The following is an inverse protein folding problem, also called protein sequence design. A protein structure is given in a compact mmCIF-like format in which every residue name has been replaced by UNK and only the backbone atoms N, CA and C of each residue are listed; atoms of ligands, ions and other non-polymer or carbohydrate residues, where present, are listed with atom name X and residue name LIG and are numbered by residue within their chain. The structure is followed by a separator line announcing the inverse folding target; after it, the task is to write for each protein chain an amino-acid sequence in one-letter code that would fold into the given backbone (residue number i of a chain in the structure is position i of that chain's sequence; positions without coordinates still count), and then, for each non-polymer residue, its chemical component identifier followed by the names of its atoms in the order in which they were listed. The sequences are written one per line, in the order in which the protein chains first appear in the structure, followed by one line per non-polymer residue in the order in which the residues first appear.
data_IF_294030716198
#
_entry.id   IF_294030716198
#
_cell.length_a   1.000
_cell.length_b   1.000
_cell.length_c   1.000
_cell.angle_alpha   90.00
_cell.angle_beta   90.00
_cell.angle_gamma   90.00
#
_symmetry.space_group_name_H-M   'P 1'
#
loop_
_entity.id
_entity.type
_entity.pdbx_description
1 polymer ?
#
# COMPACT_ATOMS: atom_id res chain seq x y z
N UNK A 1 4.04 19.34 -23.63
CA UNK A 1 3.95 17.54 -23.89
C UNK A 1 4.95 16.92 -23.93
N UNK A 2 5.60 17.84 -25.15
CA UNK A 2 7.00 16.83 -25.81
C UNK A 2 7.98 15.98 -24.68
N UNK A 3 7.96 16.53 -23.31
CA UNK A 3 9.08 16.11 -22.50
C UNK A 3 8.19 14.83 -21.70
N UNK A 4 7.27 15.21 -20.83
CA UNK A 4 6.27 14.33 -20.53
C UNK A 4 5.55 13.24 -21.14
N UNK A 5 5.28 13.49 -22.36
CA UNK A 5 4.76 12.40 -22.77
C UNK A 5 5.39 11.00 -22.82
N UNK A 6 6.72 11.29 -23.22
CA UNK A 6 7.35 9.18 -22.93
C UNK A 6 7.63 8.99 -21.97
N UNK A 7 7.55 9.86 -21.17
CA UNK A 7 7.57 9.32 -19.37
C UNK A 7 6.32 8.87 -18.85
N UNK A 8 5.01 9.70 -19.18
CA UNK A 8 3.40 8.84 -18.89
C UNK A 8 4.00 7.39 -19.55
N UNK A 9 3.70 7.76 -21.12
CA UNK A 9 3.23 5.97 -21.70
C UNK A 9 4.69 5.06 -20.78
N UNK A 10 5.86 4.99 -20.95
CA UNK A 10 6.56 4.41 -20.25
C UNK A 10 6.11 4.00 -19.19
N UNK A 11 5.53 4.88 -18.21
CA UNK A 11 4.64 4.68 -16.91
C UNK A 11 3.50 3.40 -17.06
N UNK A 12 2.84 4.02 -18.18
CA UNK A 12 1.76 3.29 -18.64
C UNK A 12 2.19 1.99 -18.86
N UNK A 13 3.49 1.49 -19.82
CA UNK A 13 3.70 0.31 -20.51
C UNK A 13 4.42 -0.32 -18.74
N UNK A 14 4.96 0.20 -17.79
CA UNK A 14 5.13 -0.51 -16.67
C UNK A 14 4.12 -0.96 -15.83
N UNK A 15 2.59 -0.41 -16.26
CA UNK A 15 1.80 -0.70 -15.34
C UNK A 15 1.09 -1.90 -15.75
N UNK A 16 1.14 -2.00 -17.42
CA UNK A 16 0.53 -2.81 -18.50
C UNK A 16 0.83 -4.08 -17.97
N UNK A 17 2.29 -4.20 -17.92
CA UNK A 17 3.54 -4.87 -17.93
C UNK A 17 3.62 -5.72 -16.28
N UNK A 18 3.30 -5.15 -15.51
CA UNK A 18 4.33 -5.28 -13.80
C UNK A 18 2.83 -5.42 -13.05
N UNK A 19 1.97 -4.45 -13.31
CA UNK A 19 0.80 -4.05 -12.17
C UNK A 19 1.13 -2.86 -11.35
N UNK A 20 0.60 -2.28 -11.06
CA UNK A 20 1.28 -1.42 -9.49
C UNK A 20 1.67 -1.73 -8.76
N UNK A 21 2.87 -0.95 -8.29
CA UNK A 21 3.53 -1.13 -7.55
C UNK A 21 3.15 -0.87 -5.82
N UNK A 22 2.45 -0.42 -5.64
CA UNK A 22 1.42 0.16 -4.78
C UNK A 22 0.22 -0.71 -4.65
N UNK A 23 0.48 -1.89 -4.63
CA UNK A 23 -0.59 -3.06 -5.05
C UNK A 23 -1.81 -2.67 -4.27
N UNK A 24 -2.79 -2.30 -4.73
CA UNK A 24 -4.05 -2.45 -4.33
C UNK A 24 -4.04 -1.18 -3.45
N UNK A 25 -3.50 -0.47 -3.51
CA UNK A 25 -3.38 0.56 -2.01
C UNK A 25 -4.81 1.03 -2.06
N UNK A 26 -5.58 1.22 -1.32
CA UNK A 26 -6.88 1.57 -0.58
C UNK A 26 -6.67 3.33 -0.48
N UNK A 27 -5.25 3.74 -0.56
CA UNK A 27 -5.34 5.08 -0.47
C UNK A 27 -5.00 5.81 -2.30
N UNK A 28 -3.69 5.18 -2.37
CA UNK A 28 -2.87 6.06 -3.32
C UNK A 28 -3.23 5.45 -4.89
N UNK A 29 -4.45 4.66 -5.09
CA UNK A 29 -5.05 4.46 -6.07
C UNK A 29 -6.28 5.54 -6.35
N UNK A 30 -6.40 6.16 -5.32
CA UNK A 30 -7.68 7.43 -5.49
C UNK A 30 -6.59 8.45 -6.08
N UNK A 31 -5.34 8.80 -5.83
CA UNK A 31 -4.56 9.15 -6.53
C UNK A 31 -4.75 9.38 -7.86
N UNK A 32 -3.62 8.13 -8.30
CA UNK A 32 -3.74 7.41 -9.76
C UNK A 32 -4.53 7.74 -10.52
N UNK A 33 -5.64 7.39 -10.21
CA UNK A 33 -7.05 6.92 -10.91
C UNK A 33 -7.78 8.59 -11.13
N UNK A 34 -7.48 9.55 -10.29
CA UNK A 34 -7.84 10.76 -10.45
C UNK A 34 -6.72 11.31 -11.84
N UNK A 35 -5.74 10.93 -11.35
CA UNK A 35 -4.48 11.35 -12.86
C UNK A 35 -4.81 10.92 -14.09
N UNK A 36 -5.04 9.61 -13.96
CA UNK A 36 -5.49 8.86 -15.16
C UNK A 36 -6.58 9.40 -15.91
N UNK A 37 -7.65 9.59 -15.26
CA UNK A 37 -8.91 10.13 -15.55
C UNK A 37 -9.12 11.08 -16.44
N UNK A 38 -8.20 12.22 -15.37
CA UNK A 38 -7.96 13.62 -16.05
C UNK A 38 -7.13 13.39 -17.69
N UNK A 39 -6.21 12.76 -17.55
CA UNK A 39 -5.53 12.71 -18.53
C UNK A 39 -6.39 12.05 -20.15
N UNK A 40 -7.13 10.96 -19.48
CA UNK A 40 -8.01 10.13 -20.51
C UNK A 40 -8.72 11.28 -21.18
N UNK A 41 -9.29 12.71 -19.73
CA UNK A 41 -10.60 13.36 -20.48
C UNK A 41 -10.02 14.46 -21.49
N UNK A 42 -8.60 14.82 -21.39
CA UNK A 42 -8.06 15.92 -21.34
C UNK A 42 -7.06 16.20 -22.29
N UNK A 43 -6.46 15.00 -22.18
CA UNK A 43 -5.03 14.63 -23.27
C UNK A 43 -5.38 14.97 -24.69
N UNK A 44 -4.69 15.92 -25.35
CA UNK A 44 -5.03 16.22 -26.55
C UNK A 44 -4.02 15.10 -27.76
N UNK A 45 -3.42 14.57 -27.30
CA UNK A 45 -2.58 13.36 -28.02
C UNK A 45 -3.52 11.63 -28.18
N UNK A 46 -4.36 11.44 -28.82
CA UNK A 46 -5.37 10.21 -28.69
C UNK A 46 -4.43 9.41 -28.10
N UNK A 47 -3.44 8.74 -28.50
CA UNK A 47 -2.66 7.74 -27.78
C UNK A 47 -2.48 7.58 -26.35
N UNK A 48 -2.20 8.39 -26.10
CA UNK A 48 -1.92 9.06 -24.76
C UNK A 48 -3.24 8.84 -23.93
N UNK A 49 -4.20 9.39 -24.29
CA UNK A 49 -5.60 9.03 -23.40
C UNK A 49 -6.32 7.95 -23.80
N UNK A 50 -6.24 7.06 -24.58
CA UNK A 50 -6.06 5.71 -24.72
C UNK A 50 -4.86 5.02 -23.92
N UNK A 51 -4.04 5.33 -24.01
CA UNK A 51 -3.01 4.71 -22.64
C UNK A 51 -3.67 4.94 -21.40
N UNK A 52 -3.89 6.03 -20.82
CA UNK A 52 -4.41 6.20 -19.69
C UNK A 52 -5.65 5.79 -19.24
N UNK A 53 -6.84 5.98 -20.04
CA UNK A 53 -8.11 5.10 -20.30
C UNK A 53 -7.78 3.46 -19.56
N UNK A 54 -6.80 2.72 -20.59
CA UNK A 54 -7.04 0.97 -20.52
C UNK A 54 -5.67 0.94 -19.24
N UNK A 55 -4.94 1.64 -18.32
CA UNK A 55 -4.63 1.73 -17.30
C UNK A 55 -5.49 1.91 -15.80
N UNK A 56 -6.28 3.20 -16.64
CA UNK A 56 -7.62 3.23 -15.37
C UNK A 56 -8.44 2.02 -15.52
N UNK A 57 -8.76 1.32 -16.44
CA UNK A 57 -9.31 0.21 -16.59
C UNK A 57 -8.76 -0.98 -15.50
N UNK A 58 -7.67 -1.23 -16.08
CA UNK A 58 -6.53 -2.48 -15.29
C UNK A 58 -6.28 -2.08 -13.70
N UNK A 59 -6.12 -0.59 -13.26
CA UNK A 59 -6.59 -0.41 -11.78
C UNK A 59 -8.02 -0.68 -11.15
N UNK A 60 -8.87 -0.28 -11.60
CA UNK A 60 -10.15 -0.99 -11.43
C UNK A 60 -10.48 -1.94 -11.49
N UNK A 61 -9.91 -2.95 -12.51
CA UNK A 61 -9.75 -4.29 -12.21
C UNK A 61 -9.38 -4.92 -10.86
N UNK A 62 -8.01 -4.13 -10.75
CA UNK A 62 -7.63 -4.79 -9.44
C UNK A 62 -8.11 -4.45 -8.68
N UNK A 63 -8.57 -3.53 -8.32
CA UNK A 63 -9.60 -2.91 -7.49
C UNK A 63 -10.66 -3.98 -7.39
N UNK A 64 -11.89 -4.24 -8.61
CA UNK A 64 -12.78 -5.11 -8.35
C UNK A 64 -12.75 -6.72 -8.05
N UNK A 65 -11.80 -6.91 -7.87
CA UNK A 65 -10.53 -8.55 -7.70
C UNK A 65 -10.91 -8.56 -6.06
N UNK A 66 -10.02 -7.51 -5.53
CA UNK A 66 -9.83 -6.88 -4.35
C UNK A 66 -11.20 -6.48 -3.33
N UNK A 67 -12.74 -6.30 -3.77
CA UNK A 67 -13.87 -5.67 -3.55
C UNK A 67 -14.77 -6.87 -2.77
N UNK A 68 -15.02 -6.59 -1.56
CA UNK A 68 -16.38 -7.43 -0.46
C UNK A 68 -17.63 -6.16 -0.68
N UNK A 69 -18.63 -6.61 -0.80
CA UNK A 69 -19.59 -5.68 -0.65
C UNK A 69 -19.23 -4.09 -0.73
N UNK A 70 -18.74 -4.00 -1.98
CA UNK A 70 -18.43 -2.27 -2.48
C UNK A 70 -17.07 -1.60 -1.63
N UNK A 71 -16.66 -2.61 -0.82
CA UNK A 71 -15.50 -1.88 0.31
C UNK A 71 -13.73 -2.80 -0.98
N UNK A 72 -12.78 -2.00 -0.55
CA UNK A 72 -11.64 -1.84 -0.88
C UNK A 72 -10.93 -3.07 -0.01
N UNK A 73 -11.44 -4.66 -0.23
CA UNK A 73 -11.56 -5.26 1.78
C UNK A 73 -10.02 -6.13 1.16
N UNK A 74 -9.16 -5.99 1.13
CA UNK A 74 -7.66 -6.60 0.56
C UNK A 74 -6.36 -6.47 0.74
N UNK A 75 -5.27 -7.12 0.64
CA UNK A 75 -4.27 -6.56 1.04
C UNK A 75 -3.34 -5.42 0.77
N UNK A 76 -2.81 -4.79 0.72
CA UNK A 76 -2.26 -3.35 0.57
C UNK A 76 -0.79 -3.28 0.15
N UNK A 77 -0.25 -3.06 -0.68
CA UNK A 77 1.22 -2.26 -0.25
C UNK A 77 1.19 -0.85 0.38
N UNK A 78 0.43 -0.31 0.55
CA UNK A 78 0.37 1.28 0.85
C UNK A 78 -1.28 1.26 1.63
N UNK A 79 -1.22 1.16 2.66
CA UNK A 79 -2.62 1.45 3.43
C UNK A 79 -2.08 2.55 5.02
N UNK A 80 -3.24 2.92 5.05
CA UNK A 80 -3.55 3.85 6.62
C UNK A 80 -4.51 3.40 7.84
N UNK A 81 -4.08 3.83 8.85
CA UNK A 81 -4.81 3.20 10.27
C UNK A 81 -6.09 3.13 10.23
N UNK A 82 -7.20 4.22 9.49
CA UNK A 82 -8.34 4.46 9.61
C UNK A 82 -9.00 3.74 8.46
N UNK A 83 -7.94 3.82 7.61
CA UNK A 83 -8.49 2.74 6.22
C UNK A 83 -8.74 1.34 5.73
N UNK A 84 -7.85 0.80 7.04
CA UNK A 84 -8.01 -0.68 7.01
C UNK A 84 -8.33 -1.46 8.63
N UNK A 85 -9.03 -0.24 9.45
CA UNK A 85 -9.75 -0.99 10.31
C UNK A 85 -11.42 -0.54 10.53
N UNK A 86 -11.81 0.08 9.22
CA UNK A 86 -13.06 0.29 8.61
C UNK A 86 -13.08 -0.19 7.05
N UNK A 87 -13.72 -0.92 6.38
CA UNK A 87 -13.94 -0.63 4.63
C UNK A 87 -14.53 0.86 4.34
N UNK A 88 -15.58 1.67 5.22
CA UNK A 88 -16.07 2.89 4.90
C UNK A 88 -14.94 4.25 4.88
N UNK A 89 -14.24 4.11 5.43
CA UNK A 89 -13.00 5.97 5.34
C UNK A 89 -11.59 5.50 4.04
N UNK A 90 -11.68 4.14 3.84
CA UNK A 90 -10.82 4.50 2.61
C UNK A 90 -10.87 5.49 1.67
N UNK A 91 -9.70 5.84 1.30
CA UNK A 91 -10.14 6.49 -0.04
C UNK A 91 -10.49 6.35 -1.33
N UNK A 92 -10.53 4.99 -1.77
CA UNK A 92 -11.56 4.73 -2.44
C UNK A 92 -12.62 4.30 -2.59
N UNK A 93 -12.92 4.31 -1.12
CA UNK A 93 -14.85 3.92 -1.24
C UNK A 93 -15.82 5.06 -1.98
N UNK A 94 -15.15 6.23 -1.91
CA UNK A 94 -15.94 6.98 -3.07
C UNK A 94 -16.22 6.56 -4.33
N UNK A 95 -14.77 6.31 -5.05
CA UNK A 95 -14.82 5.67 -6.25
C UNK A 95 -15.42 4.37 -6.53
N UNK A 96 -15.33 3.52 -5.35
CA UNK A 96 -16.03 2.09 -5.76
C UNK A 96 -17.85 2.55 -5.28
N UNK A 97 -17.82 3.44 -4.85
CA UNK A 97 -19.53 4.02 -4.77
C UNK A 97 -19.77 4.50 -6.38
N UNK A 98 -18.93 5.64 -6.79
CA UNK A 98 -19.37 5.81 -8.08
C UNK A 98 -19.58 4.75 -9.18
N UNK A 99 -18.46 3.76 -9.56
CA UNK A 99 -18.04 2.69 -10.13
C UNK A 99 -19.11 2.03 -10.21
N UNK A 100 -18.91 1.34 -8.88
CA UNK A 100 -20.28 0.05 -8.93
C UNK A 100 -21.17 0.23 -8.37
N UNK A 101 -21.47 1.69 -7.89
CA UNK A 101 -23.16 2.11 -7.58
C UNK A 101 -22.90 0.69 -6.00
N UNK A 102 -22.39 0.44 -5.60
CA UNK A 102 -21.81 -0.34 -4.03
C UNK A 102 -21.10 0.33 -2.97
N UNK A 103 -20.91 0.06 -1.82
CA UNK A 103 -20.59 0.80 -0.75
C UNK A 103 -20.76 2.25 0.00
N UNK A 104 -19.96 2.87 -0.02
CA UNK A 104 -20.35 4.56 0.81
C UNK A 104 -19.44 5.00 0.49
N UNK A 105 -19.95 6.48 0.17
CA UNK A 105 -19.24 7.80 -0.30
C UNK A 105 -18.06 8.03 0.19
N UNK A 106 -17.78 7.86 1.36
CA UNK A 106 -16.55 7.81 2.65
C UNK A 106 -16.64 9.30 2.92
N UNK A 107 -15.52 9.98 3.74
CA UNK A 107 -15.39 11.06 3.90
C UNK A 107 -14.17 11.67 3.31
N UNK A 108 -13.49 10.41 2.74
CA UNK A 108 -12.15 11.66 2.41
C UNK A 108 -11.90 10.49 0.79
N UNK A 109 -10.64 10.59 0.36
CA UNK A 109 -10.43 10.31 -1.70
C UNK A 109 -11.49 11.31 -2.36
N UNK A 110 -12.17 12.19 -1.95
CA UNK A 110 -13.58 12.66 -2.60
C UNK A 110 -12.73 12.45 -4.80
N UNK A 111 -11.58 13.14 -4.78
CA UNK A 111 -10.68 13.61 -6.10
C UNK A 111 -11.00 12.39 -7.05
N UNK A 112 -10.83 11.53 -6.72
CA UNK A 112 -11.20 10.45 -7.67
C UNK A 112 -12.38 10.23 -8.33
N UNK A 113 -13.10 10.20 -7.33
CA UNK A 113 -14.70 10.05 -7.51
C UNK A 113 -15.41 11.90 -8.37
N UNK A 114 -14.81 12.18 -7.65
CA UNK A 114 -15.60 13.54 -8.48
C UNK A 114 -14.80 13.88 -9.91
N UNK A 115 -13.52 13.43 -10.36
CA UNK A 115 -13.07 13.52 -11.57
C UNK A 115 -13.96 12.22 -12.64
N UNK A 116 -14.27 11.59 -11.74
CA UNK A 116 -14.86 9.86 -12.75
C UNK A 116 -16.48 10.59 -12.50
N UNK A 117 -17.30 11.13 -12.06
CA UNK A 117 -18.48 11.72 -11.46
C UNK A 117 -18.53 12.80 -12.96
N UNK A 118 -17.65 13.59 -13.28
CA UNK A 118 -17.85 14.24 -14.16
C UNK A 118 -17.16 14.57 -15.52
N UNK A 119 -16.02 13.18 -15.08
CA UNK A 119 -15.71 12.68 -17.19
C UNK A 119 -17.09 12.50 -17.81
N UNK A 120 -16.32 12.75 -19.28
CA UNK A 120 -17.53 12.65 -20.45
C UNK A 120 -16.70 11.60 -21.26
N UNK A 121 -15.55 11.83 -21.62
CA UNK A 121 -14.54 10.97 -22.93
C UNK A 121 -14.10 9.59 -21.31
N UNK A 122 -14.14 9.43 -21.03
CA UNK A 122 -13.69 8.15 -20.01
C UNK A 122 -14.79 7.77 -19.26
N UNK A 123 -14.91 6.65 -19.68
CA UNK A 123 -16.16 5.49 -18.90
C UNK A 123 -15.30 4.27 -18.58
N UNK A 124 -15.40 3.85 -17.54
CA UNK A 124 -14.98 2.25 -17.37
C UNK A 124 -15.58 1.37 -17.97
N UNK A 125 -14.64 0.31 -18.60
CA UNK A 125 -15.35 -0.28 -19.20
C UNK A 125 -16.40 -1.58 -18.54
N UNK A 126 -17.62 -1.56 -19.10
CA UNK A 126 -18.58 -2.78 -18.75
C UNK A 126 -18.06 -4.00 -18.39
N UNK A 127 -16.92 -4.96 -18.44
CA UNK A 127 -16.49 -5.85 -18.32
C UNK A 127 -15.87 -5.54 -16.67
N UNK A 128 -15.10 -4.70 -16.34
CA UNK A 128 -15.04 -4.04 -15.08
C UNK A 128 -16.04 -3.65 -13.88
N UNK A 129 -17.33 -3.11 -14.47
CA UNK A 129 -17.88 -2.99 -14.10
C UNK A 129 -19.24 -4.27 -13.70
N UNK A 130 -18.65 -4.95 -14.22
CA UNK A 130 -20.15 -6.71 -14.31
C UNK A 130 -18.73 -7.58 -13.14
N UNK A 131 -17.54 -7.37 -13.51
CA UNK A 131 -16.67 -7.84 -12.30
C UNK A 131 -16.89 -7.35 -10.72
N UNK A 132 -16.76 -6.15 -10.61
CA UNK A 132 -17.02 -5.69 -9.52
C UNK A 132 -18.70 -5.79 -8.62
N UNK A 133 -19.45 -5.85 -9.93
CA UNK A 133 -20.78 -6.04 -9.08
C UNK A 133 -20.93 -8.00 -9.01
N UNK A 134 -20.15 -8.36 -9.58
CA UNK A 134 -20.48 -9.63 -9.52
C UNK A 134 -20.39 -10.42 -7.98
N UNK A 135 -21.66 -11.32 -7.54
CA UNK A 135 -21.56 -11.87 -6.65
C UNK A 135 -22.00 -13.22 -6.48
N UNK A 136 -20.94 -14.30 -7.11
CA UNK A 136 -20.12 -15.58 -7.32
C UNK A 136 -20.83 -16.15 -5.49
N UNK A 137 -20.88 -17.18 -5.55
CA UNK A 137 -20.93 -18.34 -4.46
C UNK A 137 -19.03 -18.52 -4.35
N UNK A 138 -18.29 -18.68 -4.72
CA UNK A 138 -16.88 -18.48 -4.72
C UNK A 138 -16.10 -17.67 -5.54
N UNK A 139 -15.60 -16.68 -5.25
CA UNK A 139 -14.50 -16.09 -6.43
C UNK A 139 -13.52 -16.12 -5.43
N UNK A 140 -11.99 -16.63 -6.50
CA UNK A 140 -10.90 -16.61 -6.46
C UNK A 140 -9.87 -15.80 -6.93
N UNK A 141 -8.91 -14.85 -7.09
CA UNK A 141 -7.94 -14.29 -7.46
C UNK A 141 -6.41 -14.18 -7.30
N UNK A 142 -5.95 -14.26 -8.48
CA UNK A 142 -4.01 -14.39 -8.04
C UNK A 142 -3.58 -13.89 -8.84
N UNK A 143 -3.17 -12.71 -8.35
CA UNK A 143 -2.87 -11.31 -8.94
C UNK A 143 -0.78 -11.16 -8.46
N UNK A 144 -0.02 -10.49 -9.77
CA UNK A 144 1.30 -10.02 -9.85
C UNK A 144 1.52 -8.68 -9.79
N UNK A 145 2.17 -7.85 -8.62
CA UNK A 145 2.59 -6.45 -8.92
C UNK A 145 3.64 -6.53 -8.42
N UNK A 146 4.51 -5.05 -9.31
CA UNK A 146 5.48 -4.90 -9.34
C UNK A 146 6.42 -5.84 -9.79
N UNK A 147 7.72 -5.83 -9.90
CA UNK A 147 9.24 -6.64 -9.78
C UNK A 147 9.97 -6.50 -8.44
N UNK A 148 10.92 -7.66 -8.77
CA UNK A 148 11.70 -7.92 -7.79
C UNK A 148 13.22 -7.26 -7.72
N UNK A 149 13.45 -6.33 -6.69
CA UNK A 149 15.11 -5.60 -6.69
C UNK A 149 15.84 -6.27 -7.00
N UNK A 150 16.06 -7.91 -6.62
CA UNK A 150 16.86 -9.24 -7.13
C UNK A 150 17.28 -9.05 -8.93
N UNK A 151 16.04 -8.54 -9.63
CA UNK A 151 15.93 -9.02 -10.48
C UNK A 151 15.56 -7.95 -11.43
N UNK A 152 16.06 -6.59 -11.22
CA UNK A 152 15.46 -5.48 -12.02
C UNK A 152 16.34 -4.96 -12.97
N UNK A 153 17.48 -5.53 -13.50
CA UNK A 153 17.79 -5.77 -15.06
C UNK A 153 17.04 -7.09 -16.10
N UNK A 154 16.89 -7.91 -15.62
CA UNK A 154 16.03 -8.54 -16.59
C UNK A 154 14.63 -8.09 -16.69
N UNK A 155 13.91 -6.86 -15.79
CA UNK A 155 12.45 -6.04 -16.60
C UNK A 155 13.35 -4.96 -17.00
N UNK A 156 14.33 -4.66 -17.94
CA UNK A 156 15.19 -3.72 -18.29
C UNK A 156 15.75 -2.55 -17.46
N UNK A 157 15.24 -2.82 -16.04
CA UNK A 157 16.00 -1.27 -15.35
C UNK A 157 17.21 -1.53 -15.28
N UNK A 158 18.17 -0.48 -15.49
CA UNK A 158 19.42 -0.39 -15.13
C UNK A 158 19.62 0.43 -13.75
N UNK A 159 19.93 0.25 -12.45
CA UNK A 159 19.83 0.69 -11.05
C UNK A 159 20.92 1.60 -11.24
N UNK A 160 22.11 1.95 -12.09
CA UNK A 160 23.02 3.15 -12.30
C UNK A 160 22.64 3.89 -13.07
N UNK A 161 21.35 3.94 -14.06
CA UNK A 161 21.63 4.77 -14.95
C UNK A 161 20.67 5.94 -14.52
N UNK A 162 20.93 7.02 -14.60
CA UNK A 162 20.14 8.36 -14.03
C UNK A 162 18.19 8.19 -14.23
N UNK A 163 18.15 7.77 -15.60
CA UNK A 163 16.59 8.44 -15.97
C UNK A 163 15.96 7.06 -15.74
N UNK A 164 16.57 5.92 -15.04
CA UNK A 164 15.71 4.97 -14.58
C UNK A 164 15.46 4.80 -13.10
N UNK A 165 16.04 6.11 -12.41
CA UNK A 165 16.12 6.11 -10.90
C UNK A 165 14.57 6.28 -10.69
N UNK A 166 13.89 6.84 -11.33
CA UNK A 166 11.94 7.44 -11.36
C UNK A 166 11.38 6.32 -10.99
N UNK A 167 11.75 5.76 -11.90
CA UNK A 167 11.28 4.13 -11.57
C UNK A 167 11.64 3.31 -10.74
N UNK A 168 12.32 2.90 -9.98
CA UNK A 168 13.43 2.97 -9.02
C UNK A 168 12.29 3.25 -7.68
N UNK A 169 12.69 4.93 -8.06
CA UNK A 169 11.76 5.47 -6.87
C UNK A 169 10.93 5.36 -6.37
N UNK A 170 9.95 4.95 -7.25
CA UNK A 170 8.24 4.45 -7.74
C UNK A 170 8.15 3.27 -6.76
N UNK A 171 8.95 2.57 -6.81
CA UNK A 171 8.88 1.12 -6.21
C UNK A 171 9.37 1.31 -4.54
N UNK A 172 10.03 2.11 -4.25
CA UNK A 172 10.34 2.96 -2.90
C UNK A 172 11.78 2.24 -2.87
N UNK A 173 12.34 2.06 -3.73
CA UNK A 173 14.25 1.32 -3.76
C UNK A 173 14.78 2.54 -3.87
N UNK A 174 14.91 3.62 -2.45
CA UNK A 174 15.78 4.92 -2.43
C UNK A 174 17.07 4.30 -2.06
N UNK A 175 17.33 3.69 -0.90
CA UNK A 175 18.52 3.15 0.03
C UNK A 175 18.78 2.07 -0.35
N UNK A 176 18.61 0.77 -1.47
CA UNK A 176 18.87 -0.33 -2.04
C UNK A 176 20.35 0.22 -2.10
N UNK A 177 21.26 -0.88 -1.56
CA UNK A 177 22.45 -1.11 -2.39
C UNK A 177 22.89 -0.81 -3.56
N UNK A 178 22.39 -1.11 -4.61
CA UNK A 178 22.22 -1.21 -5.74
C UNK A 178 21.45 0.69 -6.55
N UNK A 179 21.04 1.01 -5.67
CA UNK A 179 20.40 2.18 -5.91
C UNK A 179 20.95 3.96 -5.38
N UNK A 180 21.75 3.31 -4.10
CA UNK A 180 22.47 4.22 -3.42
C UNK A 180 23.34 5.58 -4.05
N UNK A 181 24.31 4.95 -4.98
CA UNK A 181 25.06 5.52 -5.79
C UNK A 181 24.33 6.86 -7.00
N UNK A 182 23.27 5.60 -7.44
CA UNK A 182 22.65 6.81 -7.86
C UNK A 182 21.51 7.51 -7.58
N UNK A 183 21.15 7.36 -6.69
CA UNK A 183 20.73 8.54 -5.90
C UNK A 183 21.70 9.90 -5.39
N UNK A 184 22.58 9.06 -5.02
CA UNK A 184 23.97 10.58 -4.69
C UNK A 184 23.80 11.80 -6.49
N UNK A 185 23.75 10.71 -7.19
CA UNK A 185 23.96 11.17 -8.26
C UNK A 185 22.98 12.19 -8.79
N UNK A 186 22.19 11.38 -8.48
CA UNK A 186 20.78 12.08 -8.68
C UNK A 186 19.98 13.55 -7.81
N UNK A 187 20.70 13.35 -6.56
CA UNK A 187 20.87 14.67 -5.61
C UNK A 187 22.10 15.57 -5.93
N UNK A 188 22.76 15.35 -6.51
CA UNK A 188 23.56 16.47 -7.21
C UNK A 188 23.07 16.86 -7.78
N UNK A 189 22.95 15.93 -9.36
CA UNK A 189 22.42 16.46 -10.76
C UNK A 189 21.00 17.76 -10.63
N UNK A 190 20.26 17.28 -9.85
CA UNK A 190 18.67 17.74 -9.78
C UNK A 190 18.30 18.84 -8.18
N UNK A 191 20.08 19.30 -7.87
CA UNK A 191 19.90 19.96 -6.47
C UNK A 191 18.95 19.59 -5.69
N UNK A 192 18.84 17.73 -5.28
CA UNK A 192 17.87 18.01 -4.22
C UNK A 192 18.63 17.64 -2.75
N UNK A 193 19.84 18.04 -2.92
CA UNK A 193 20.17 18.15 -0.92
C UNK A 193 19.66 19.87 -0.70
N UNK A 194 19.06 20.59 -1.25
CA UNK A 194 18.53 21.94 -0.81
C UNK A 194 17.14 21.30 -0.95
N UNK A 195 16.49 20.56 -0.67
CA UNK A 195 14.83 20.08 -0.85
C UNK A 195 14.79 19.69 0.91
N UNK A 196 14.07 20.35 1.00
CA UNK A 196 13.57 19.87 2.73
C UNK A 196 13.75 18.61 3.35
N UNK A 197 13.16 17.77 2.06
CA UNK A 197 13.17 16.01 2.52
C UNK A 197 14.37 15.59 2.60
N UNK A 198 15.61 16.10 2.02
CA UNK A 198 16.69 15.93 2.10
C UNK A 198 17.79 16.46 3.58
N UNK A 199 17.19 17.01 4.31
CA UNK A 199 17.13 18.02 5.68
C UNK A 199 17.92 17.57 6.75
N UNK A 200 17.85 16.15 6.48
CA UNK A 200 18.04 14.76 7.74
C UNK A 200 19.57 14.29 7.24
N UNK A 201 20.19 14.52 5.80
CA UNK A 201 21.52 14.16 5.25
C UNK A 201 22.04 15.61 5.67
N UNK A 202 21.54 16.48 5.35
CA UNK A 202 22.19 17.85 6.23
C UNK A 202 23.73 17.79 5.93
N UNK A 203 24.28 17.68 6.50
CA UNK A 203 25.89 17.98 6.49
C UNK A 203 26.76 16.66 6.08
N UNK A 204 26.51 15.76 6.12
CA UNK A 204 26.75 14.37 6.41
C UNK A 204 26.69 14.00 4.56
N UNK A 205 25.65 14.90 3.58
CA UNK A 205 26.00 14.82 2.23
C UNK A 205 27.56 15.12 1.71
N UNK A 206 27.98 16.16 2.51
CA UNK A 206 29.58 16.32 1.90
C UNK A 206 30.90 15.25 2.22
N UNK A 207 30.29 14.12 3.05
CA UNK A 207 30.96 12.96 3.64
C UNK A 207 30.64 11.69 2.83
N UNK A 208 29.29 12.02 2.03
CA UNK A 208 29.20 10.61 1.38
C UNK A 208 30.62 10.92 0.06
N UNK A 209 30.50 9.34 -0.33
CA UNK A 209 31.60 9.33 -1.94
C UNK A 209 31.01 9.34 -3.20
N UNK A 210 31.75 9.90 -4.28
CA UNK A 210 31.26 10.06 -4.65
C UNK A 210 31.96 9.55 -6.17
N UNK A 211 32.66 8.04 -5.94
CA UNK A 211 33.73 7.55 -6.62
C UNK A 211 32.54 6.27 -6.75
N UNK A 212 31.47 6.19 -6.46
CA UNK A 212 30.04 4.87 -6.97
C UNK A 212 30.58 4.24 -5.53
N UNK A 213 31.36 3.87 -4.90
CA UNK A 213 31.64 3.11 -3.37
C UNK A 213 30.10 2.99 -2.55
N UNK A 214 29.56 3.83 -2.30
CA UNK A 214 28.56 3.95 -1.16
C UNK A 214 27.75 2.69 -0.67
N UNK A 215 27.08 2.49 -2.24
CA UNK A 215 26.19 0.93 -2.43
C UNK A 215 27.19 -0.42 -1.55
N UNK A 216 28.22 -0.33 -2.33
CA UNK A 216 29.52 -1.13 -1.67
C UNK A 216 29.28 -1.65 -0.20
N UNK A 217 29.79 0.05 0.31
CA UNK A 217 30.36 0.19 1.30
C UNK A 217 28.72 0.15 2.54
N UNK A 218 27.88 0.38 2.42
CA UNK A 218 26.87 0.24 2.86
C UNK A 218 26.10 -1.28 3.07
N UNK A 219 26.89 -2.62 1.95
CA UNK A 219 26.19 -3.75 1.46
C UNK A 219 26.06 -4.32 2.88
N UNK A 220 24.95 -5.29 3.06
CA UNK A 220 24.32 -5.83 4.05
C UNK A 220 24.26 -4.77 5.67
N UNK A 221 24.00 -3.19 5.30
CA UNK A 221 23.28 -2.47 6.31
C UNK A 221 22.42 -2.40 6.38
N UNK A 222 21.45 -2.90 7.40
CA UNK A 222 20.12 -2.21 6.74
C UNK A 222 19.81 -1.05 7.09
N UNK A 223 19.06 -0.23 6.36
CA UNK A 223 18.52 1.30 6.47
C UNK A 223 17.33 1.51 6.67
N UNK A 224 17.03 2.76 7.66
CA UNK A 224 15.32 2.41 8.16
C UNK A 224 14.43 2.65 6.44
N UNK A 225 15.45 3.53 5.47
CA UNK A 225 14.40 3.78 4.44
C UNK A 225 13.98 2.87 3.77
N UNK A 226 14.90 1.65 3.58
CA UNK A 226 14.57 0.22 3.11
C UNK A 226 13.19 0.03 3.31
N UNK A 227 13.08 0.47 4.23
CA UNK A 227 11.12 -0.15 5.17
C UNK A 227 10.13 -0.15 3.46
N UNK A 228 10.38 1.43 2.32
CA UNK A 228 9.51 2.00 1.93
C UNK A 228 9.42 0.85 0.67
N UNK A 229 10.49 0.10 0.51
CA UNK A 229 10.52 -0.92 -0.78
C UNK A 229 8.98 -1.60 -1.21
N UNK A 230 8.51 -1.54 -2.55
CA UNK A 230 7.04 -2.52 -2.57
C UNK A 230 8.25 -3.02 -4.08
N UNK A 231 9.10 -4.13 -3.16
CA UNK A 231 9.13 -5.42 -4.02
C UNK A 231 8.08 -6.13 -5.10
N UNK A 232 8.49 -7.24 -5.67
CA UNK A 232 6.85 -8.17 -6.31
C UNK A 232 6.23 -8.82 -5.06
N UNK A 233 4.70 -8.38 -5.01
CA UNK A 233 4.27 -8.75 -4.69
C UNK A 233 3.03 -10.05 -5.21
N UNK A 234 2.72 -11.16 -5.12
CA UNK A 234 1.87 -11.77 -5.55
C UNK A 234 0.39 -12.27 -4.21
N UNK A 235 -0.40 -11.89 -4.88
CA UNK A 235 -1.92 -11.58 -3.83
C UNK A 235 -2.95 -12.91 -4.14
N UNK A 236 -3.08 -13.88 -3.05
CA UNK A 236 -4.79 -14.30 -3.50
C UNK A 236 -5.52 -14.00 -2.70
N UNK A 237 -6.68 -13.29 -3.44
CA UNK A 237 -8.30 -13.33 -2.55
C UNK A 237 -8.78 -14.19 -3.12
N UNK A 238 -9.83 -14.51 -1.90
CA UNK A 238 -10.83 -15.83 -1.78
C UNK A 238 -11.90 -14.79 -1.14
N UNK A 239 -13.16 -14.99 -1.68
CA UNK A 239 -14.38 -14.33 -1.39
C UNK A 239 -15.18 -15.12 -1.78
N UNK A 240 -16.57 -15.27 -0.83
CA UNK A 240 -17.98 -15.60 -0.98
C UNK A 240 -19.09 -14.27 -0.91
N UNK A 241 -19.99 -14.72 -0.67
CA UNK A 241 -20.94 -13.42 0.02
C UNK A 241 -20.77 -12.92 1.49
N UNK A 242 -20.64 -14.05 2.28
CA UNK A 242 -20.45 -13.79 3.91
C UNK A 242 -19.24 -13.37 3.91
N UNK A 243 -17.81 -13.38 3.25
CA UNK A 243 -16.51 -13.05 3.74
C UNK A 243 -15.72 -12.90 2.80
N UNK A 244 -14.78 -12.56 3.00
CA UNK A 244 -13.16 -12.45 1.89
C UNK A 244 -12.65 -12.20 2.54
N UNK A 245 -11.34 -13.13 2.14
CA UNK A 245 -9.85 -13.27 2.60
C UNK A 245 -8.60 -12.88 2.02
N UNK A 246 -7.80 -12.08 2.10
CA UNK A 246 -7.00 -11.49 1.09
C UNK A 246 -5.44 -11.48 1.32
N UNK A 247 -4.58 -12.04 0.66
CA UNK A 247 -2.60 -12.00 1.40
C UNK A 247 -1.91 -11.99 0.43
N UNK A 248 -0.85 -10.98 0.37
CA UNK A 248 0.33 -11.16 -0.30
C UNK A 248 1.12 -12.52 0.59
N UNK A 249 1.26 -12.77 -0.52
CA UNK A 249 2.00 -14.40 -0.40
C UNK A 249 3.53 -14.28 -0.17
N UNK A 250 4.07 -14.49 0.45
CA UNK A 250 5.64 -15.11 0.79
C UNK A 250 6.22 -13.40 0.73
N UNK A 251 5.71 -12.22 1.24
CA UNK A 251 5.98 -10.90 0.78
C UNK A 251 7.00 -10.49 1.54
N UNK A 252 8.32 -10.43 1.41
CA UNK A 252 10.07 -10.22 2.17
C UNK A 252 9.47 -10.61 3.24
N UNK A 253 9.73 -11.94 4.48
CA UNK A 253 9.15 -12.29 5.46
C UNK A 253 10.42 -12.18 5.83
N UNK A 254 10.41 -11.44 7.30
CA UNK A 254 11.55 -11.45 8.21
C UNK A 254 11.88 -9.75 7.79
N UNK A 255 11.32 -9.37 6.51
CA UNK A 255 12.13 -7.93 6.40
C UNK A 255 11.18 -6.49 6.83
N UNK A 256 12.00 -5.30 6.98
CA UNK A 256 11.31 -3.93 7.40
C UNK A 256 10.05 -3.97 6.15
N UNK A 257 9.20 -3.26 7.28
CA UNK A 257 7.96 -2.45 6.25
C UNK A 257 8.08 -1.47 6.67
N UNK A 258 7.16 -0.89 6.13
CA UNK A 258 6.51 0.49 6.44
C UNK A 258 4.92 0.18 6.26
N UNK A 259 4.01 0.67 5.30
CA UNK A 259 2.47 0.90 5.34
C UNK A 259 2.33 -0.44 4.57
N UNK A 260 2.49 -1.41 4.37
CA UNK A 260 2.25 -2.67 4.06
C UNK A 260 0.89 -3.19 4.65
N UNK A 261 -0.14 -3.79 4.27
CA UNK A 261 -1.06 -4.10 5.11
C UNK A 261 -0.71 -6.06 4.24
N UNK A 262 -0.26 -6.66 4.84
CA UNK A 262 -0.63 -8.30 4.14
C UNK A 262 -1.24 -8.76 4.11
N UNK A 263 -2.14 -9.05 5.34
CA UNK A 263 -3.05 -9.60 4.84
C UNK A 263 -4.50 -9.10 5.46
N UNK A 264 -5.72 -9.50 5.07
CA UNK A 264 -7.13 -8.72 5.70
C UNK A 264 -8.00 -10.28 6.02
N UNK A 265 -9.31 -10.58 6.54
CA UNK A 265 -10.18 -10.78 6.90
C UNK A 265 -11.63 -9.76 6.79
N UNK A 266 -12.39 -10.14 5.53
CA UNK A 266 -13.18 -9.06 5.83
C UNK A 266 -14.81 -9.80 5.88
N UNK A 267 -15.70 -9.85 7.16
CA UNK A 267 -16.73 -10.26 7.17
C UNK A 267 -17.91 -9.08 6.76
N UNK A 268 -17.66 -8.27 7.16
CA UNK A 268 -18.42 -6.67 7.01
C UNK A 268 -17.95 -5.66 7.05
N UNK A 269 -18.12 -4.28 6.76
CA UNK A 269 -17.11 -2.98 6.97
C UNK A 269 -16.81 -2.79 7.92
N UNK A 270 -16.84 -3.32 9.37
CA UNK A 270 -16.73 -3.08 10.33
C UNK A 270 -15.52 -4.12 10.96
N UNK A 271 -16.55 -5.66 10.45
CA UNK A 271 -15.71 -6.75 11.07
C UNK A 271 -14.89 -7.38 10.37
N UNK A 272 -13.67 -6.13 10.35
CA UNK A 272 -11.97 -6.49 9.74
C UNK A 272 -11.07 -7.28 10.76
N UNK A 273 -10.44 -8.22 10.62
CA UNK A 273 -9.46 -9.07 11.26
C UNK A 273 -8.31 -9.07 10.52
N UNK A 274 -6.85 -8.59 11.15
CA UNK A 274 -5.61 -8.37 10.40
C UNK A 274 -4.49 -8.68 11.72
N UNK A 275 -3.60 -8.81 11.88
CA UNK A 275 -2.24 -8.72 12.14
C UNK A 275 -1.12 -8.00 12.03
N UNK A 276 -0.11 -7.15 13.04
CA UNK A 276 0.46 -6.53 12.51
C UNK A 276 2.19 -6.67 13.81
N UNK A 277 3.07 -6.57 13.56
CA UNK A 277 4.35 -6.20 14.57
C UNK A 277 4.15 -4.84 14.16
N UNK A 278 3.77 -3.75 15.58
CA UNK A 278 3.83 -2.36 15.19
C UNK A 278 5.03 -1.76 14.94
N UNK A 279 5.16 -0.99 14.57
CA UNK A 279 6.37 0.27 14.46
C UNK A 279 7.04 1.03 15.95
N UNK A 280 5.45 1.52 16.42
CA UNK A 280 5.48 2.24 17.57
C UNK A 280 4.56 2.20 18.12
N UNK A 281 4.00 2.88 19.60
CA UNK A 281 2.77 2.87 20.41
C UNK A 281 1.37 3.80 19.83
N UNK A 282 2.40 4.72 18.65
CA UNK A 282 1.55 5.70 18.49
C UNK A 282 -0.01 5.37 17.67
N UNK A 283 -1.02 5.41 18.01
CA UNK A 283 -2.28 5.35 17.16
C UNK A 283 -2.68 6.78 16.54
N UNK A 284 -2.96 7.42 15.54
CA UNK A 284 -3.61 8.42 14.97
C UNK A 284 -4.71 8.35 15.83
N UNK A 285 -4.56 10.00 15.96
CA UNK A 285 -6.15 10.43 16.46
C UNK A 285 -6.80 11.00 15.14
N UNK A 286 -7.90 11.02 14.92
CA UNK A 286 -8.22 11.48 14.47
C UNK A 286 -8.74 13.16 14.27
N UNK A 287 -9.17 13.82 13.44
CA UNK A 287 -8.72 15.07 12.91
C UNK A 287 -9.25 16.50 14.03
N UNK A 288 -10.16 16.15 14.85
CA UNK A 288 -10.04 17.19 15.75
C UNK A 288 -9.13 17.94 16.53
N UNK A 289 -7.95 17.81 15.80
CA UNK A 289 -6.70 18.72 16.03
C UNK A 289 -7.15 19.74 14.75
N UNK A 290 -7.69 20.74 15.39
CA UNK A 290 -8.21 21.93 13.94
C UNK A 290 -6.27 22.17 13.25
N UNK A 291 -5.73 21.97 13.57
CA UNK A 291 -4.53 22.46 12.66
C UNK A 291 -3.92 21.08 11.70
N UNK A 292 -5.06 20.29 11.44
CA UNK A 292 -4.62 19.24 10.72
C UNK A 292 -5.46 18.97 9.04
N UNK A 293 -6.19 20.21 9.37
CA UNK A 293 -7.35 20.50 8.04
C UNK A 293 -6.94 21.48 7.45
N UNK A 294 -5.56 22.27 7.22
CA UNK A 294 -4.94 22.99 6.41
C UNK A 294 -3.80 22.86 6.34
N UNK A 295 -3.78 22.73 4.96
CA UNK A 295 -2.64 23.11 4.25
C UNK A 295 -2.20 23.87 4.33
N UNK A 296 -1.04 24.35 5.21
CA UNK A 296 0.13 25.20 5.64
C UNK A 296 1.65 25.20 5.28
N UNK A 297 1.68 25.47 4.02
CA UNK A 297 2.99 25.57 3.51
C UNK A 297 4.39 25.93 4.48
N UNK A 298 3.72 26.75 5.02
CA UNK A 298 4.63 27.43 6.22
C UNK A 298 5.04 26.98 7.69
N UNK A 299 3.73 26.11 8.08
CA UNK A 299 3.98 25.34 8.98
C UNK A 299 4.11 23.62 9.04
N UNK A 300 4.50 23.26 7.81
CA UNK A 300 4.97 21.95 8.00
C UNK A 300 6.54 21.99 8.84
N UNK A 301 5.86 21.85 10.18
CA UNK A 301 6.95 21.07 10.66
C UNK A 301 7.16 19.28 10.58
N UNK A 302 8.12 19.45 9.41
CA UNK A 302 8.90 17.87 8.92
C UNK A 302 8.76 17.12 10.66
N UNK A 303 8.98 17.58 11.34
CA UNK A 303 9.74 17.01 12.75
C UNK A 303 7.99 16.62 13.67
N UNK A 304 7.01 16.74 12.94
CA UNK A 304 5.53 16.54 13.26
C UNK A 304 5.08 15.45 12.26
N UNK A 305 5.32 15.44 11.04
CA UNK A 305 4.98 14.75 10.13
C UNK A 305 6.09 13.50 10.51
N UNK A 306 6.94 13.49 10.98
CA UNK A 306 8.01 13.05 11.67
C UNK A 306 7.44 12.25 12.79
N UNK A 307 6.74 12.58 13.49
CA UNK A 307 6.05 11.75 14.47
C UNK A 307 5.29 10.61 14.42
N UNK A 308 4.28 10.91 13.08
CA UNK A 308 3.10 9.91 12.49
C UNK A 308 3.65 9.12 11.43
N UNK A 309 4.80 8.38 11.91
CA UNK A 309 5.69 7.65 10.71
C UNK A 309 5.17 6.05 10.78
N UNK A 310 4.73 5.74 9.48
CA UNK A 310 4.45 4.04 9.41
C UNK A 310 5.48 3.42 9.18
N UNK A 311 5.56 2.13 10.27
CA UNK A 311 4.79 1.78 10.66
C UNK A 311 4.09 2.04 12.15
N UNK A 312 2.88 2.38 12.54
CA UNK A 312 2.50 2.80 13.28
C UNK A 312 2.18 1.38 14.89
N UNK A 313 1.23 1.91 15.46
CA UNK A 313 0.52 0.71 16.31
C UNK A 313 -0.65 0.22 15.18
N UNK A 314 -1.32 -0.09 14.74
CA UNK A 314 -2.32 -0.73 14.08
C UNK A 314 -1.55 -0.59 12.57
N UNK A 315 -0.85 0.53 11.94
CA UNK A 315 -1.01 0.32 10.10
C UNK A 315 0.73 -0.15 9.91
N UNK A 316 0.49 -0.69 8.94
CA UNK A 316 1.92 -0.88 8.50
C UNK A 316 2.59 -2.33 9.02
N UNK A 317 3.84 -2.47 9.00
CA UNK A 317 4.55 -3.81 9.72
C UNK A 317 6.17 -3.27 9.92
N UNK A 318 6.65 -3.50 11.10
CA UNK A 318 7.83 -2.97 11.69
C UNK A 318 8.77 -4.91 11.07
N UNK A 319 7.98 -5.32 11.26
CA UNK A 319 8.65 -7.20 10.37
C UNK A 319 7.42 -7.25 9.62
N UNK A 320 7.91 -7.92 8.93
CA UNK A 320 6.80 -8.47 7.42
C UNK A 320 7.08 -10.04 7.84
N UNK A 321 5.27 -10.53 8.26
CA UNK A 321 5.52 -11.82 8.13
C UNK A 321 5.28 -12.50 6.87
N UNK A 322 6.39 -14.00 7.26
CA UNK A 322 5.58 -14.77 6.25
C UNK A 322 4.05 -15.49 6.27
N UNK A 323 3.38 -14.68 5.04
CA UNK A 323 1.91 -14.98 5.09
C UNK A 323 1.60 -16.12 3.63
N UNK A 324 1.11 -16.86 3.62
CA UNK A 324 0.20 -17.84 2.82
C UNK A 324 -1.24 -18.30 2.87
N UNK A 325 -1.81 -18.51 2.12
CA UNK A 325 -3.30 -18.37 1.85
C UNK A 325 -3.70 -19.45 0.70
N UNK A 326 -4.34 -19.96 1.22
CA UNK A 326 -4.84 -21.21 0.32
C UNK A 326 -6.70 -21.14 0.71
N UNK A 327 -7.32 -20.86 -0.30
CA UNK A 327 -8.78 -20.23 -0.37
C UNK A 327 -9.00 -19.53 0.98
N UNK A 328 -10.01 -19.69 1.87
CA UNK A 328 -10.12 -19.14 3.03
C UNK A 328 -9.35 -19.67 4.33
N UNK A 329 -8.22 -20.47 3.92
CA UNK A 329 -7.25 -20.53 5.12
C UNK A 329 -5.87 -19.71 4.77
N UNK A 330 -5.36 -19.31 5.85
CA UNK A 330 -4.17 -18.49 6.22
C UNK A 330 -3.33 -18.95 6.96
N UNK A 331 -2.19 -19.09 6.87
CA UNK A 331 -0.87 -19.13 7.80
C UNK A 331 -0.30 -17.98 8.11
N UNK A 332 0.38 -16.90 8.76
CA UNK A 332 0.92 -16.24 9.21
C UNK A 332 2.06 -16.09 10.12
N UNK A 333 3.66 -16.37 9.78
CA UNK A 333 4.23 -16.37 10.89
C UNK A 333 4.97 -14.66 10.81
N UNK A 334 5.28 -14.46 11.88
CA UNK A 334 6.02 -13.95 12.60
C UNK A 334 7.64 -14.48 12.69
N UNK A 335 8.87 -13.40 12.12
CA UNK A 335 9.99 -13.69 12.38
C UNK A 335 10.10 -12.23 13.00
N UNK A 336 10.79 -12.10 14.22
CA UNK A 336 10.99 -10.53 15.15
C UNK A 336 12.15 -10.57 14.87
N UNK A 337 12.83 -10.24 14.32
CA UNK A 337 14.14 -9.79 14.12
C UNK A 337 14.53 -8.71 15.16
N UNK A 338 15.11 -8.57 16.68
CA UNK A 338 15.24 -7.39 16.93
C UNK A 338 16.57 -6.66 17.14
N UNK A 339 17.20 -6.34 15.78
CA UNK A 339 18.64 -6.28 15.07
C UNK A 339 17.90 -5.50 14.51
N UNK A 340 18.54 -3.74 14.84
CA UNK A 340 18.01 -2.20 14.73
C UNK A 340 18.49 -2.29 13.16
N UNK A 341 18.07 -1.67 12.16
CA UNK A 341 18.59 -0.72 11.42
C UNK A 341 19.41 0.38 11.54
N UNK A 342 20.12 0.80 10.59
CA UNK A 342 20.64 2.18 10.97
C UNK A 342 19.68 3.20 11.23
N UNK A 343 19.72 4.11 11.78
CA UNK A 343 18.40 5.65 12.16
C UNK A 343 16.74 4.73 12.50
N UNK A 344 16.97 3.40 12.80
CA UNK A 344 15.63 2.61 13.00
C UNK A 344 15.23 3.01 14.71
N UNK A 345 14.17 3.78 14.94
CA UNK A 345 13.39 4.60 16.00
C UNK A 345 13.70 3.23 17.59
N UNK A 346 12.87 1.96 16.87
CA UNK A 346 12.67 0.88 17.45
C UNK A 346 11.88 -0.68 16.88
N UNK A 347 12.14 -1.48 17.63
CA UNK A 347 11.55 -2.99 17.48
C UNK A 347 10.77 -2.87 18.72
N UNK A 348 9.39 -3.56 18.46
CA UNK A 348 8.78 -4.07 19.39
C UNK A 348 8.64 -5.84 19.43
N UNK A 349 8.95 -6.67 20.86
CA UNK A 349 8.53 -7.86 20.52
C UNK A 349 7.84 -8.71 20.48
N UNK A 350 6.52 -7.97 19.95
CA UNK A 350 5.18 -8.80 20.27
C UNK A 350 4.19 -8.52 18.91
N UNK A 351 3.12 -9.31 18.10
CA UNK A 351 2.56 -8.89 17.42
C UNK A 351 1.25 -8.72 18.24
N UNK A 352 -0.30 -8.12 17.65
CA UNK A 352 -1.26 -8.18 17.92
C UNK A 352 -2.41 -8.13 16.84
N UNK A 353 -3.49 -8.48 17.13
CA UNK A 353 -4.64 -8.75 16.57
C UNK A 353 -5.58 -7.37 15.93
N UNK A 354 -5.88 -6.93 15.48
CA UNK A 354 -7.15 -6.45 15.35
C UNK A 354 -8.38 -7.20 14.97
N UNK A 355 -8.91 -7.05 16.11
CA UNK A 355 -10.69 -8.17 16.23
C UNK A 355 -11.41 -7.08 16.94
N UNK A 356 -11.77 -6.27 16.28
CA UNK A 356 -12.95 -5.56 16.93
C UNK A 356 -14.27 -6.32 17.17
N UNK A 357 -14.64 -6.29 18.71
CA UNK A 357 -15.64 -7.42 19.33
C UNK A 357 -16.87 -6.56 18.95
N UNK A 358 -17.05 -5.39 18.69
CA UNK A 358 -17.88 -4.59 18.63
C UNK A 358 -18.96 -4.76 17.26
N UNK A 359 -17.84 -5.11 16.74
CA UNK A 359 -18.24 -5.76 14.99
C UNK A 359 -18.73 -6.64 14.48
N UNK A 360 -18.28 -7.74 15.76
CA UNK A 360 -19.59 -9.12 15.91
C UNK A 360 -20.66 -9.65 16.32
N UNK A 361 -21.53 -10.59 16.00
CA UNK A 361 -22.55 -10.40 16.53
C UNK A 361 -22.22 -11.35 17.60
N UNK A 362 -21.23 -12.21 17.61
CA UNK A 362 -20.70 -13.24 18.44
C UNK A 362 -19.37 -13.72 18.75
N UNK A 363 -19.19 -13.45 19.57
CA UNK A 363 -17.45 -13.48 20.14
C UNK A 363 -17.23 -14.40 20.91
N UNK A 364 -16.37 -15.83 20.76
CA UNK A 364 -16.27 -16.74 21.40
C UNK A 364 -14.89 -16.83 21.92
N UNK A 365 -14.34 -16.89 22.69
CA UNK A 365 -12.74 -17.65 23.09
C UNK A 365 -13.04 -19.56 23.53
N UNK A 366 -11.49 -20.11 22.91
CA UNK A 366 -11.59 -21.24 23.63
C UNK A 366 -9.70 -21.37 23.67
N UNK A 367 -9.57 -21.94 24.29
CA UNK A 367 -7.40 -21.94 24.71
C UNK A 367 -7.02 -20.80 23.54
N UNK A 368 -6.60 -21.10 22.40
CA UNK A 368 -5.89 -19.84 21.87
C UNK A 368 -6.44 -19.66 20.70
N UNK A 369 -8.11 -19.74 20.43
CA UNK A 369 -8.70 -19.72 19.44
C UNK A 369 -10.03 -18.34 20.13
N UNK A 370 -10.02 -17.56 18.75
CA UNK A 370 -10.81 -16.19 19.02
C UNK A 370 -11.68 -16.64 17.85
N UNK A 371 -12.92 -16.63 17.90
CA UNK A 371 -13.87 -16.99 17.32
C UNK A 371 -14.86 -16.18 16.75
N UNK A 372 -14.96 -15.72 15.92
CA UNK A 372 -16.30 -14.29 15.47
C UNK A 372 -17.33 -15.06 14.57
N UNK A 373 -18.55 -14.42 14.71
CA UNK A 373 -19.55 -14.55 13.94
C UNK A 373 -20.38 -13.23 13.24
N UNK A 374 -20.53 -12.88 12.12
CA UNK A 374 -21.00 -11.80 11.34
C UNK A 374 -22.02 -12.21 10.36
N UNK A 375 -23.42 -11.97 10.73
CA UNK A 375 -24.05 -12.63 9.98
C UNK A 375 -23.85 -14.01 9.78
N UNK A 376 -23.62 -14.30 8.82
CA UNK A 376 -23.64 -15.58 8.17
C UNK A 376 -22.01 -16.01 8.07
N UNK A 377 -21.14 -15.28 7.89
CA UNK A 377 -19.65 -15.13 7.95
C UNK A 377 -19.20 -15.66 8.97
N UNK A 378 -18.11 -16.81 8.83
CA UNK A 378 -17.57 -17.08 10.45
C UNK A 378 -15.76 -16.66 10.16
N UNK A 379 -14.91 -16.83 11.42
CA UNK A 379 -14.18 -16.19 11.17
C UNK A 379 -13.19 -17.13 12.66
N UNK A 380 -12.18 -18.25 12.31
CA UNK A 380 -11.36 -18.46 13.62
C UNK A 380 -9.94 -18.40 13.29
N UNK A 381 -9.74 -17.41 14.56
CA UNK A 381 -7.90 -16.56 14.21
C UNK A 381 -7.34 -17.72 15.97
N UNK A 382 -6.25 -18.32 15.26
CA UNK A 382 -5.50 -19.25 15.97
C UNK A 382 -3.72 -18.79 16.24
N UNK A 383 -3.76 -18.37 17.88
CA UNK A 383 -2.32 -17.82 18.21
C UNK A 383 -1.53 -19.11 18.62
N UNK A 384 -0.43 -18.96 18.14
CA UNK A 384 0.52 -20.03 19.13
C UNK A 384 1.05 -19.76 20.38
N UNK A 385 1.26 -18.32 20.82
CA UNK A 385 1.29 -18.07 22.28
C UNK A 385 -0.04 -17.28 22.69
N UNK A 386 -0.34 -17.60 24.15
CA UNK A 386 -1.92 -16.62 25.17
C UNK A 386 -1.95 -15.71 24.59
N UNK A 387 -3.44 -15.15 24.37
CA UNK A 387 -4.04 -13.99 23.91
C UNK A 387 -4.45 -13.28 24.85
N UNK A 388 -4.41 -11.74 24.87
CA UNK A 388 -4.93 -11.11 26.17
C UNK A 388 -5.68 -9.78 24.96
N UNK A 389 -6.52 -9.62 25.77
CA UNK A 389 -7.45 -8.46 25.09
C UNK A 389 -7.01 -6.52 25.54
N UNK A 390 -6.70 -6.08 24.63
CA UNK A 390 -6.22 -4.58 25.10
C UNK A 390 -7.15 -3.77 24.26
N UNK A 391 -7.35 -2.66 25.37
CA UNK A 391 -8.31 -1.57 25.11
C UNK A 391 -7.30 -0.16 24.51
N UNK A 392 -6.25 -0.47 23.42
CA UNK A 392 -5.16 0.71 23.48
C UNK A 392 -6.06 2.31 23.19
#
# INVERSE_FOLDING_TARGET
MDHARPLILEWMEHRARWGYSEWRSNEYYSEDLTALALLSEFAQDPRLARACAMSADLLLLDTACGLFRGYHAGSHGRAYEFEIMTGRLCDMAPSCKIVWGLGTFGVEGTMAALTLACARAYVPSDLVIRIGQAEPDEFESHDRHGIPMSAIRQYGLDPERLDHIVTLWAMGAYTEPETLDTLVRAADAWSLWRHPFFSEFGSLNALLPRDGSLGSLLKGLALESSRALLGEANVTTYRTPDYSLSTAQNYRPGGMGAQQHIWQATLSPDAIVFTTNPGSFGVWDHPDNPDNLEFHPEKVDFLKFSRDRLPNYWAGQNRLPRAAQYKNFAVILYNISMRRALFERGVHAFTHAFFPKWAFDEVRESGNWLLGRAGKGYIALYSARPLRWQNP
#
